data_IF_289285833857
#
_entry.id   IF_289285833857
#
_cell.length_a   1.000
_cell.length_b   1.000
_cell.length_c   1.000
_cell.angle_alpha   90.00
_cell.angle_beta   90.00
_cell.angle_gamma   90.00
#
_symmetry.space_group_name_H-M   'P 1'
#
loop_
_entity.id
_entity.type
_entity.pdbx_description
1 polymer ?
#
# COMPACT_ATOMS: atom_id res chain seq x y z
N UNK A 1 -3.53 19.31 -4.45
CA UNK A 1 -3.19 19.79 -5.68
C UNK A 1 -2.05 20.31 -5.19
N UNK A 2 -0.73 20.50 -5.54
CA UNK A 2 0.41 21.02 -4.53
C UNK A 2 0.72 22.31 -5.42
N UNK A 3 0.99 23.48 -5.14
CA UNK A 3 1.33 24.72 -6.04
C UNK A 3 2.96 24.66 -5.78
N UNK A 4 3.18 24.58 -6.89
CA UNK A 4 4.75 24.70 -6.90
C UNK A 4 5.57 26.32 -6.94
N UNK A 5 4.34 27.32 -7.31
CA UNK A 5 4.83 28.56 -7.02
C UNK A 5 5.11 29.00 -5.34
N UNK A 6 5.00 28.21 -4.61
CA UNK A 6 5.53 29.02 -3.26
C UNK A 6 6.59 28.60 -2.86
N UNK A 7 7.52 27.76 -3.15
CA UNK A 7 8.77 26.69 -2.88
C UNK A 7 9.85 28.35 -3.53
N UNK A 8 10.77 28.15 -2.92
CA UNK A 8 11.74 29.11 -3.15
C UNK A 8 12.98 28.71 -4.54
N UNK A 9 12.86 29.48 -5.57
CA UNK A 9 14.27 28.96 -6.79
C UNK A 9 15.37 29.94 -6.48
N UNK A 10 16.20 29.59 -7.43
CA UNK A 10 17.36 30.02 -7.62
C UNK A 10 17.45 29.61 -9.18
N UNK A 11 18.55 30.36 -9.78
CA UNK A 11 19.14 29.67 -10.79
C UNK A 11 20.87 29.14 -10.94
N UNK A 12 20.62 27.69 -11.77
CA UNK A 12 22.48 27.30 -11.39
C UNK A 12 23.21 28.36 -12.08
N UNK A 13 24.65 28.02 -12.62
CA UNK A 13 25.38 28.23 -13.37
C UNK A 13 25.06 28.14 -14.76
N UNK A 14 24.00 27.25 -15.03
CA UNK A 14 23.79 26.80 -16.92
C UNK A 14 22.37 27.83 -16.88
N UNK A 15 21.57 28.58 -16.03
CA UNK A 15 20.78 29.57 -16.35
C UNK A 15 19.33 29.02 -15.99
N UNK A 16 19.85 27.03 -15.48
CA UNK A 16 18.43 26.54 -14.70
C UNK A 16 17.88 26.87 -14.22
N UNK A 17 16.48 26.98 -13.73
CA UNK A 17 15.34 27.37 -12.43
C UNK A 17 15.91 25.89 -11.47
N UNK A 18 16.34 25.64 -10.32
CA UNK A 18 16.03 24.86 -9.18
C UNK A 18 15.40 25.43 -8.07
N UNK A 19 14.58 24.76 -7.62
CA UNK A 19 13.63 24.51 -6.56
C UNK A 19 14.79 24.11 -5.33
N UNK A 20 14.47 25.39 -3.72
CA UNK A 20 14.97 24.79 -3.03
C UNK A 20 14.27 24.65 -2.18
N UNK A 21 14.93 23.14 -1.53
CA UNK A 21 13.71 22.27 -0.03
C UNK A 21 14.11 22.46 0.71
N UNK A 22 13.05 22.26 2.00
CA UNK A 22 14.00 22.25 3.24
C UNK A 22 14.08 20.91 3.27
N UNK A 23 15.18 20.18 4.44
CA UNK A 23 15.51 19.05 4.78
C UNK A 23 14.22 18.04 5.61
N UNK A 24 12.92 19.05 5.54
CA UNK A 24 12.15 18.67 6.30
C UNK A 24 11.37 17.35 5.54
N UNK A 25 11.25 15.95 6.31
CA UNK A 25 10.34 15.21 5.19
C UNK A 25 8.92 14.83 5.88
N UNK A 26 8.32 15.13 4.48
CA UNK A 26 7.15 14.47 4.69
C UNK A 26 6.16 13.92 3.50
N UNK A 27 6.29 12.71 3.25
CA UNK A 27 6.58 12.18 1.67
C UNK A 27 4.92 11.73 1.01
N UNK A 28 5.57 11.93 -0.28
CA UNK A 28 4.13 12.12 -0.84
C UNK A 28 4.29 10.84 -1.95
N UNK A 29 3.17 10.71 -2.58
CA UNK A 29 3.28 9.61 -3.75
C UNK A 29 3.10 10.34 -4.91
N UNK A 30 3.73 10.52 -5.80
CA UNK A 30 3.22 10.87 -7.23
C UNK A 30 2.53 10.28 -8.23
N UNK A 31 1.55 10.78 -9.18
CA UNK A 31 0.68 10.03 -10.16
C UNK A 31 1.74 9.17 -10.88
N UNK A 32 3.06 9.49 -11.22
CA UNK A 32 4.14 8.49 -11.48
C UNK A 32 4.07 7.06 -10.56
N UNK A 33 3.62 7.06 -9.27
CA UNK A 33 4.17 5.90 -8.39
C UNK A 33 4.88 5.74 -8.08
N UNK A 34 5.96 7.01 -8.09
CA UNK A 34 7.18 7.52 -7.19
C UNK A 34 6.70 8.29 -6.14
N UNK A 35 7.13 7.88 -4.65
CA UNK A 35 7.70 8.47 -3.29
C UNK A 35 8.56 9.34 -3.66
N UNK A 36 8.14 10.62 -3.02
CA UNK A 36 8.82 12.16 -2.89
C UNK A 36 8.93 12.13 -1.56
N UNK A 37 10.33 12.91 -0.93
CA UNK A 37 10.12 13.00 0.24
C UNK A 37 10.00 13.92 0.72
N UNK A 38 8.87 15.19 0.02
CA UNK A 38 7.95 16.20 0.38
C UNK A 38 7.61 16.82 -0.76
N UNK A 39 6.44 17.30 -0.68
CA UNK A 39 5.86 18.62 -2.02
C UNK A 39 7.19 18.97 -2.65
N UNK A 40 7.92 19.76 -2.28
CA UNK A 40 9.25 20.33 -2.49
C UNK A 40 9.69 19.66 -3.94
N UNK A 41 10.20 18.43 -3.22
CA UNK A 41 11.01 17.49 -4.34
C UNK A 41 10.45 16.94 -5.23
N UNK A 42 8.77 16.52 -4.90
CA UNK A 42 8.18 16.23 -6.77
C UNK A 42 7.94 17.70 -7.61
N UNK A 43 7.84 18.88 -7.00
CA UNK A 43 8.46 19.99 -7.41
C UNK A 43 9.23 20.17 -7.98
N UNK A 44 10.91 19.85 -7.57
CA UNK A 44 11.79 20.18 -7.83
C UNK A 44 12.02 19.29 -9.27
N UNK A 45 11.58 18.09 -9.12
CA UNK A 45 11.63 17.21 -10.37
C UNK A 45 10.76 17.48 -11.27
N UNK A 46 9.74 17.78 -11.25
CA UNK A 46 9.10 18.20 -12.64
C UNK A 46 9.37 19.63 -13.68
N UNK A 47 10.31 20.27 -12.39
CA UNK A 47 11.21 21.68 -13.10
C UNK A 47 12.72 20.80 -13.38
N UNK A 48 13.35 20.42 -12.81
CA UNK A 48 14.56 19.29 -13.36
C UNK A 48 14.22 18.76 -14.81
N UNK A 49 13.37 17.87 -14.63
CA UNK A 49 12.73 16.64 -15.80
C UNK A 49 12.11 17.67 -16.44
N UNK A 50 11.08 18.47 -16.57
CA UNK A 50 9.89 18.94 -17.50
C UNK A 50 8.93 18.29 -17.58
N UNK A 51 9.12 17.36 -16.18
CA UNK A 51 7.59 16.83 -16.22
C UNK A 51 6.29 17.83 -15.37
N UNK A 52 5.33 16.87 -15.45
CA UNK A 52 3.72 17.09 -14.77
C UNK A 52 3.29 16.45 -13.73
N UNK A 53 4.37 15.48 -12.72
CA UNK A 53 3.85 14.73 -12.21
C UNK A 53 2.70 15.57 -10.82
N UNK A 54 1.41 14.67 -10.74
CA UNK A 54 0.77 15.42 -9.55
C UNK A 54 1.17 14.45 -8.61
N UNK A 55 0.81 15.04 -7.35
CA UNK A 55 0.58 14.57 -6.19
C UNK A 55 -0.54 13.95 -6.32
N UNK A 56 -0.39 12.50 -6.13
CA UNK A 56 -1.99 11.37 -5.93
C UNK A 56 -2.31 11.63 -4.26
N UNK A 57 -1.93 10.86 -3.40
CA UNK A 57 -1.95 11.48 -1.53
C UNK A 57 -0.64 11.69 -0.89
N UNK A 58 -0.99 11.85 0.19
CA UNK A 58 -0.02 12.39 0.90
C UNK A 58 0.36 10.69 1.70
N UNK A 59 1.75 10.86 2.40
CA UNK A 59 2.90 9.05 2.32
C UNK A 59 3.12 8.59 1.19
N UNK A 60 3.90 7.69 1.54
CA UNK A 60 4.71 7.08 0.45
C UNK A 60 3.95 6.21 -0.26
N UNK A 61 4.13 6.02 -1.72
CA UNK A 61 3.40 5.29 -2.58
C UNK A 61 3.59 3.72 -2.15
N UNK A 62 2.49 3.24 -1.88
CA UNK A 62 2.30 1.89 -1.52
C UNK A 62 3.14 0.53 -2.42
N UNK A 63 4.31 -0.10 -1.75
CA UNK A 63 4.84 -1.24 -2.61
C UNK A 63 3.82 -2.00 -3.41
N UNK A 64 3.88 -2.33 -4.23
CA UNK A 64 3.51 -3.19 -5.12
C UNK A 64 4.30 -4.81 -5.12
N UNK A 65 3.50 -5.19 -4.70
CA UNK A 65 4.07 -7.03 -4.16
C UNK A 65 3.37 -7.79 -5.40
N UNK A 66 4.08 -8.28 -6.24
CA UNK A 66 3.78 -9.73 -6.85
C UNK A 66 3.10 -10.79 -6.15
N UNK A 67 2.33 -11.19 -6.48
CA UNK A 67 1.46 -12.17 -5.77
C UNK A 67 1.52 -13.45 -6.80
N UNK A 68 2.44 -14.62 -6.65
CA UNK A 68 2.32 -15.84 -7.41
C UNK A 68 0.51 -16.80 -7.40
N UNK A 69 -0.09 -16.78 -8.24
CA UNK A 69 -1.15 -17.79 -7.89
C UNK A 69 -1.16 -18.92 -7.98
N UNK A 70 -0.12 -19.45 -8.61
CA UNK A 70 0.02 -20.88 -8.84
C UNK A 70 0.61 -21.77 -7.90
N UNK A 71 0.69 -21.16 -6.33
CA UNK A 71 0.96 -21.60 -5.06
C UNK A 71 -0.10 -22.00 -4.35
N UNK A 72 -0.98 -21.71 -4.71
CA UNK A 72 -2.34 -21.86 -4.37
C UNK A 72 -3.53 -23.28 -4.73
N UNK A 73 -3.71 -24.17 -4.06
CA UNK A 73 -4.08 -25.13 -4.56
C UNK A 73 -5.37 -25.34 -5.16
N UNK A 74 -5.62 -25.71 -6.11
CA UNK A 74 -7.04 -25.79 -7.40
C UNK A 74 -7.43 -26.94 -8.25
N UNK A 75 -8.43 -26.78 -8.90
CA UNK A 75 -9.13 -28.39 -9.38
C UNK A 75 -9.55 -27.75 -10.36
N UNK A 76 -9.28 -28.85 -11.58
CA UNK A 76 -10.16 -28.09 -12.98
C UNK A 76 -11.50 -28.53 -12.68
N UNK A 77 -12.79 -27.99 -12.93
CA UNK A 77 -14.20 -28.22 -13.07
C UNK A 77 -14.04 -29.33 -14.46
N UNK A 78 -14.89 -30.03 -14.97
CA UNK A 78 -15.07 -30.98 -16.02
C UNK A 78 -14.99 -29.82 -17.37
N UNK A 79 -15.58 -28.67 -17.06
CA UNK A 79 -16.10 -27.77 -18.06
C UNK A 79 -14.96 -26.84 -18.23
N UNK A 80 -13.39 -27.46 -17.49
CA UNK A 80 -12.50 -26.80 -18.04
C UNK A 80 -12.42 -25.47 -16.82
N UNK A 81 -13.36 -24.84 -15.84
CA UNK A 81 -12.54 -24.53 -15.23
C UNK A 81 -11.92 -24.34 -13.57
N UNK A 82 -11.10 -23.44 -13.64
CA UNK A 82 -9.93 -23.36 -12.52
C UNK A 82 -10.64 -23.03 -11.35
N UNK A 83 -10.66 -23.68 -10.08
CA UNK A 83 -11.14 -23.15 -8.99
C UNK A 83 -10.36 -23.22 -7.82
N UNK A 84 -10.01 -22.04 -7.45
CA UNK A 84 -9.03 -22.45 -6.08
C UNK A 84 -9.74 -22.99 -5.29
N UNK A 85 -8.75 -23.77 -3.83
CA UNK A 85 -9.28 -23.97 -2.82
C UNK A 85 -8.57 -23.15 -1.70
N UNK A 86 -9.01 -22.05 -1.61
CA UNK A 86 -8.50 -21.00 -0.46
C UNK A 86 -9.01 -21.48 0.93
N UNK A 87 -8.11 -20.94 2.19
CA UNK A 87 -8.81 -21.19 2.89
C UNK A 87 -9.64 -19.60 3.80
N UNK A 88 -10.06 -19.74 4.82
CA UNK A 88 -10.84 -18.99 5.61
C UNK A 88 -9.67 -17.99 6.29
N UNK A 89 -8.81 -17.80 6.22
CA UNK A 89 -7.67 -16.88 6.97
C UNK A 89 -8.04 -15.25 6.33
N UNK A 90 -8.17 -14.03 7.24
CA UNK A 90 -8.27 -13.20 7.14
C UNK A 90 -6.77 -12.42 7.29
N UNK A 91 -6.48 -12.15 5.99
CA UNK A 91 -5.00 -11.48 5.83
C UNK A 91 -5.36 -10.45 4.78
N UNK A 92 -6.14 -9.55 4.99
CA UNK A 92 -6.47 -8.56 3.68
C UNK A 92 -5.39 -7.68 2.55
N UNK A 93 -5.80 -7.92 1.79
CA UNK A 93 -4.90 -7.53 0.37
C UNK A 93 -5.53 -6.54 -0.30
N UNK A 94 -5.34 -5.19 -0.52
CA UNK A 94 -5.39 -4.27 -1.73
C UNK A 94 -5.37 -4.71 -3.53
N UNK A 95 -6.33 -5.39 -4.33
CA UNK A 95 -6.26 -5.84 -5.61
C UNK A 95 -5.98 -4.32 -6.43
N UNK A 96 -5.25 -4.47 -7.17
CA UNK A 96 -4.87 -3.12 -8.24
C UNK A 96 -6.45 -2.35 -9.27
N UNK A 97 -7.35 -3.15 -8.65
CA UNK A 97 -8.66 -2.96 -9.16
C UNK A 97 -9.33 -1.94 -7.74
N UNK A 98 -8.64 -1.59 -6.68
CA UNK A 98 -8.88 -0.70 -5.63
C UNK A 98 -10.25 -1.90 -4.69
N UNK A 99 -9.79 -2.87 -5.28
CA UNK A 99 -11.29 -4.31 -4.38
C UNK A 99 -10.17 -4.43 -3.19
N UNK A 100 -10.75 -4.64 -1.93
CA UNK A 100 -9.95 -5.65 -0.87
C UNK A 100 -10.54 -6.72 -1.28
N UNK A 101 -9.67 -7.60 -0.84
CA UNK A 101 -9.69 -9.36 -0.78
C UNK A 101 -9.44 -9.50 0.55
N UNK A 102 -9.97 -10.70 1.35
CA UNK A 102 -10.31 -10.92 2.52
C UNK A 102 -8.73 -11.75 2.76
N UNK A 103 -8.03 -12.41 1.67
CA UNK A 103 -6.64 -12.75 1.30
C UNK A 103 -6.27 -12.87 0.16
N UNK A 104 -4.77 -12.86 -0.65
CA UNK A 104 -4.24 -13.27 -1.40
C UNK A 104 -4.74 -14.34 -2.55
N UNK A 105 -5.07 -15.57 -1.78
CA UNK A 105 -6.02 -16.73 -2.60
C UNK A 105 -7.52 -16.52 -3.52
N UNK A 106 -7.70 -15.39 -2.83
CA UNK A 106 -9.43 -14.93 -3.13
C UNK A 106 -8.93 -13.71 -4.20
N UNK A 107 -8.26 -13.14 -3.99
CA UNK A 107 -7.77 -12.20 -5.45
C UNK A 107 -7.95 -12.90 -6.56
N UNK A 108 -6.50 -13.96 -6.12
CA UNK A 108 -6.32 -14.93 -6.94
C UNK A 108 -7.35 -15.76 -7.85
N UNK A 109 -8.36 -16.30 -6.86
CA UNK A 109 -9.48 -16.82 -7.14
C UNK A 109 -10.66 -15.92 -8.25
N UNK A 110 -10.67 -14.73 -7.75
CA UNK A 110 -11.28 -13.59 -8.85
C UNK A 110 -10.66 -13.52 -10.31
N UNK A 111 -9.15 -13.22 -10.45
CA UNK A 111 -8.53 -13.33 -10.99
C UNK A 111 -8.83 -13.90 -12.20
N UNK A 112 -8.53 -15.25 -11.62
CA UNK A 112 -8.97 -16.61 -12.80
C UNK A 112 -9.97 -16.48 -12.92
N UNK A 113 -11.33 -16.05 -12.54
CA UNK A 113 -12.69 -16.39 -13.30
C UNK A 113 -12.49 -15.03 -14.13
N UNK A 114 -12.13 -14.62 -14.13
CA UNK A 114 -11.84 -12.71 -15.15
C UNK A 114 -11.36 -13.55 -16.74
N UNK A 115 -10.44 -14.37 -16.61
CA UNK A 115 -8.90 -14.69 -17.58
C UNK A 115 -9.79 -15.20 -18.69
N UNK A 116 -10.86 -15.33 -19.52
CA UNK A 116 -11.64 -16.08 -20.35
C UNK A 116 -11.45 -15.09 -21.81
N UNK A 117 -10.25 -14.30 -21.54
CA UNK A 117 -10.08 -13.76 -22.96
C UNK A 117 -8.27 -13.50 -22.70
N UNK A 118 -7.76 -14.40 -23.39
CA UNK A 118 -6.27 -15.07 -24.06
C UNK A 118 -5.61 -13.76 -24.51
N UNK A 119 -4.70 -12.91 -23.67
CA UNK A 119 -3.57 -12.75 -23.90
C UNK A 119 -2.50 -11.80 -22.68
N UNK A 120 -2.31 -11.89 -21.45
CA UNK A 120 -1.44 -12.32 -20.40
C UNK A 120 -0.94 -13.37 -19.53
N UNK A 121 0.20 -13.90 -20.28
CA UNK A 121 0.89 -15.03 -19.49
C UNK A 121 1.04 -14.80 -18.65
N UNK A 122 0.89 -13.49 -17.22
CA UNK A 122 1.42 -13.41 -16.11
C UNK A 122 0.84 -13.82 -15.08
N UNK A 123 1.46 -14.99 -14.12
CA UNK A 123 0.67 -15.61 -13.07
C UNK A 123 1.16 -14.73 -12.40
N UNK A 124 1.39 -13.70 -11.96
CA UNK A 124 1.87 -12.30 -11.20
C UNK A 124 0.44 -11.05 -10.98
N UNK A 125 -0.15 -11.24 -10.12
CA UNK A 125 -1.03 -10.21 -9.43
C UNK A 125 -0.26 -9.45 -8.95
N UNK A 126 -0.91 -8.03 -9.10
CA UNK A 126 -0.38 -7.20 -7.75
C UNK A 126 -0.96 -6.52 -7.22
N UNK A 127 -0.61 -6.39 -5.49
CA UNK A 127 -1.60 -5.87 -4.06
C UNK A 127 -1.03 -4.68 -3.72
N UNK A 128 -1.23 -3.80 -3.36
CA UNK A 128 -1.00 -2.80 -2.25
C UNK A 128 -1.04 -3.44 -0.77
N UNK A 129 0.24 -3.22 0.16
CA UNK A 129 0.03 -3.37 0.67
C UNK A 129 -0.75 -2.78 1.48
N UNK A 130 -1.71 -3.57 2.76
CA UNK A 130 -2.72 -2.01 3.60
C UNK A 130 -1.24 -1.71 4.95
N UNK A 131 -1.62 -0.64 4.84
CA UNK A 131 -0.64 0.03 6.53
C UNK A 131 -1.88 -0.04 7.15
N UNK A 132 -1.52 -0.11 8.69
CA UNK A 132 -2.81 0.20 10.01
C UNK A 132 -2.56 1.75 9.98
N UNK A 133 -4.08 2.63 9.71
CA UNK A 133 -3.76 3.79 10.18
C UNK A 133 -3.98 4.09 11.78
N UNK A 134 -3.27 4.43 12.37
CA UNK A 134 -3.10 4.68 13.90
C UNK A 134 -3.42 6.20 14.22
N UNK A 135 -3.70 6.85 13.11
CA UNK A 135 -3.64 8.41 13.51
C UNK A 135 -4.34 9.15 14.22
N UNK A 136 -6.07 8.46 14.38
CA UNK A 136 -7.07 8.74 15.85
C UNK A 136 -6.86 8.18 16.86
N UNK A 137 -5.38 7.60 17.21
CA UNK A 137 -5.38 6.82 18.67
C UNK A 137 -4.84 7.74 19.49
N UNK A 138 -4.91 7.68 20.75
CA UNK A 138 -5.67 6.44 21.60
C UNK A 138 -7.04 6.06 21.60
N UNK A 139 -8.30 5.15 21.58
CA UNK A 139 -9.12 5.23 21.69
C UNK A 139 -9.20 4.16 23.08
N UNK A 140 -9.83 4.90 23.97
CA UNK A 140 -10.57 4.49 25.31
C UNK A 140 -11.63 3.02 25.21
N UNK A 141 -12.08 2.77 24.44
CA UNK A 141 -13.35 2.00 23.93
C UNK A 141 -12.85 1.00 22.51
N UNK A 142 -12.65 -0.13 22.84
CA UNK A 142 -12.49 -0.93 21.24
C UNK A 142 -13.69 -2.31 21.46
N UNK A 143 -14.10 -1.96 20.35
CA UNK A 143 -15.59 -2.83 19.50
C UNK A 143 -14.45 -4.69 19.96
N UNK A 144 -15.67 -5.37 20.27
CA UNK A 144 -15.04 -6.59 20.38
C UNK A 144 -14.81 -7.72 19.30
N UNK A 145 -15.06 -6.92 17.87
CA UNK A 145 -14.99 -7.88 16.40
C UNK A 145 -13.09 -8.66 16.64
N UNK A 146 -12.94 -9.69 15.95
CA UNK A 146 -12.20 -10.74 16.09
C UNK A 146 -11.45 -10.44 14.72
N UNK A 147 -10.31 -9.17 14.39
CA UNK A 147 -9.49 -9.12 13.03
C UNK A 147 -8.22 -9.12 13.49
N UNK A 148 -7.54 -9.84 13.57
CA UNK A 148 -6.36 -9.89 14.59
C UNK A 148 -4.68 -9.08 13.42
N UNK A 149 -3.99 -8.81 14.14
CA UNK A 149 -3.26 -8.45 13.87
C UNK A 149 -1.58 -8.86 14.13
N UNK A 150 -0.27 -9.03 13.80
CA UNK A 150 0.31 -9.76 14.33
C UNK A 150 1.47 -8.30 14.89
N UNK A 151 2.00 -8.15 15.62
CA UNK A 151 3.00 -7.01 15.46
C UNK A 151 4.30 -7.35 15.71
N UNK A 152 5.14 -6.25 15.40
CA UNK A 152 6.63 -6.25 15.53
C UNK A 152 7.62 -6.73 16.62
N UNK A 153 6.54 -7.14 17.34
CA UNK A 153 6.77 -7.74 18.74
C UNK A 153 6.76 -9.08 19.25
N UNK A 154 5.87 -9.68 18.09
CA UNK A 154 5.48 -11.34 17.75
C UNK A 154 4.09 -11.01 18.55
N UNK A 155 3.34 -10.34 19.28
CA UNK A 155 2.11 -10.42 19.50
C UNK A 155 0.97 -10.39 18.80
N UNK A 156 -0.41 -11.21 19.09
CA UNK A 156 -1.04 -11.20 18.36
C UNK A 156 -2.43 -10.31 19.18
N UNK A 157 -2.90 -8.95 18.44
CA UNK A 157 -3.69 -7.95 18.60
C UNK A 157 -5.25 -8.54 18.17
N UNK A 158 -6.27 -8.28 18.99
CA UNK A 158 -7.25 -8.92 18.51
C UNK A 158 -8.32 -8.09 17.59
N UNK A 159 -7.65 -6.60 17.05
CA UNK A 159 -7.96 -5.94 16.42
C UNK A 159 -7.32 -4.86 16.38
N UNK A 160 -7.45 -3.97 15.22
CA UNK A 160 -7.16 -2.63 14.67
C UNK A 160 -6.85 -1.70 16.16
N UNK A 161 -8.02 -1.39 17.02
CA UNK A 161 -8.22 -0.80 17.69
C UNK A 161 -7.44 -1.08 19.10
N UNK A 162 -6.85 -2.23 19.21
CA UNK A 162 -6.14 -2.97 20.43
C UNK A 162 -4.68 -3.27 20.06
N UNK A 163 -4.52 -3.09 18.57
CA UNK A 163 -3.07 -2.69 18.15
C UNK A 163 -2.86 -1.41 17.90
N UNK A 164 -3.62 -0.58 17.81
CA UNK A 164 -2.93 0.77 17.54
C UNK A 164 -2.88 1.39 18.95
N UNK A 165 -3.75 1.35 19.83
CA UNK A 165 -3.55 1.74 21.30
C UNK A 165 -2.18 1.42 21.42
N UNK A 166 -1.81 0.22 21.40
CA UNK A 166 0.14 -0.27 21.58
C UNK A 166 0.82 -0.07 21.01
N UNK A 167 0.90 0.60 19.47
CA UNK A 167 1.52 1.14 19.20
C UNK A 167 1.79 2.38 19.68
N UNK A 168 0.62 3.48 20.14
CA UNK A 168 0.53 4.80 20.67
C UNK A 168 1.14 4.21 21.99
N UNK A 169 1.18 3.51 23.00
CA UNK A 169 2.09 3.16 24.23
C UNK A 169 3.10 2.98 24.15
N UNK A 170 3.43 2.09 23.15
CA UNK A 170 5.18 1.89 22.84
C UNK A 170 5.89 3.49 21.82
N UNK A 171 5.34 4.08 21.70
CA UNK A 171 5.66 5.50 21.39
C UNK A 171 6.25 4.90 19.48
N UNK A 172 5.37 4.39 19.20
CA UNK A 172 5.19 3.80 17.89
C UNK A 172 6.45 2.64 17.60
N UNK A 173 7.17 2.14 18.72
CA UNK A 173 8.05 1.11 18.64
C UNK A 173 7.28 -0.31 17.83
N UNK A 174 6.04 -0.40 18.07
CA UNK A 174 5.34 -1.77 17.75
C UNK A 174 4.93 -1.52 16.52
N UNK A 175 5.36 -2.04 15.03
CA UNK A 175 5.11 -1.61 14.06
C UNK A 175 4.21 -3.13 13.52
N UNK A 176 3.57 -3.44 12.54
CA UNK A 176 2.71 -4.33 11.52
C UNK A 176 3.44 -5.01 10.75
N UNK A 177 3.59 -6.40 11.76
CA UNK A 177 4.28 -7.45 10.77
C UNK A 177 3.74 -8.13 10.09
N UNK A 178 2.19 -8.52 10.04
CA UNK A 178 1.35 -8.95 8.87
C UNK A 178 -0.06 -9.20 9.62
N UNK A 179 -0.83 -9.04 8.95
CA UNK A 179 -2.25 -9.33 9.24
C UNK A 179 -2.61 -10.70 9.42
N UNK A 180 -3.29 -11.28 10.48
CA UNK A 180 -3.78 -12.55 10.95
C UNK A 180 -3.20 -12.46 12.42
N UNK A 181 -2.73 -13.56 12.67
CA UNK A 181 -2.64 -14.29 14.10
C UNK A 181 -1.22 -14.54 14.02
N UNK A 182 0.17 -14.18 14.70
CA UNK A 182 1.42 -14.81 14.85
C UNK A 182 1.04 -16.42 15.21
#
# INVERSE_FOLDING_TARGET
>A
QVDCSTYPNTTNEEGKEVLVCSEAVSPICGSDGVTYGNECQLCAYNVEYGTNVSKDHDGECKEVAPVDCSRYPNSTSEEGKVVLMCSKDISPVCGTDWVTYDNECLLCARSLSCATDSSTSESFIFIYFLQVDCSDYPKPVCSLDYMPLCGSDNTTYNNKCIFCNAVVDSNGTITLSHFGKC
#
